data_IF_311349369327
#
_entry.id   IF_311349369327
#
_cell.length_a   1.000
_cell.length_b   1.000
_cell.length_c   1.000
_cell.angle_alpha   90.00
_cell.angle_beta   90.00
_cell.angle_gamma   90.00
#
_symmetry.space_group_name_H-M   'P 1'
#
loop_
_entity.id
_entity.type
_entity.pdbx_description
1 polymer ?
#
# COMPACT_ATOMS: atom_id res chain seq x y z
N UNK A 1 41.70 -11.85 -18.15
CA UNK A 1 41.96 -11.15 -17.69
C UNK A 1 43.27 -10.96 -16.63
N UNK A 2 43.97 -10.45 -16.59
CA UNK A 2 44.50 -10.73 -15.36
C UNK A 2 44.13 -9.65 -13.62
N UNK A 3 44.59 -9.79 -13.02
CA UNK A 3 44.45 -9.34 -11.61
C UNK A 3 44.84 -7.98 -12.07
N UNK A 4 46.10 -7.63 -11.98
CA UNK A 4 46.48 -6.23 -12.22
C UNK A 4 46.10 -5.26 -13.23
N UNK A 5 45.19 -6.08 -14.02
CA UNK A 5 44.58 -5.24 -15.24
C UNK A 5 42.98 -5.08 -14.58
N UNK A 6 42.65 -6.03 -13.93
CA UNK A 6 41.39 -5.85 -13.17
C UNK A 6 41.48 -4.57 -12.10
N UNK A 7 42.54 -4.41 -11.39
CA UNK A 7 43.02 -3.32 -10.40
C UNK A 7 42.76 -1.93 -11.16
N UNK A 8 43.73 -2.24 -12.22
CA UNK A 8 43.72 -0.74 -12.59
C UNK A 8 42.49 0.15 -13.34
N UNK A 9 41.35 -0.85 -13.85
CA UNK A 9 40.14 -0.96 -14.71
C UNK A 9 39.21 -0.39 -13.55
N UNK A 10 39.17 -0.91 -11.77
CA UNK A 10 38.73 -1.03 -10.82
C UNK A 10 38.72 0.79 -10.38
N UNK A 11 39.91 0.84 -10.52
CA UNK A 11 40.83 2.44 -9.95
C UNK A 11 40.46 3.17 -10.82
N UNK A 12 40.22 3.15 -12.29
CA UNK A 12 39.60 4.10 -13.14
C UNK A 12 38.09 4.18 -12.67
N UNK A 13 37.30 2.96 -13.06
CA UNK A 13 35.79 3.06 -12.33
C UNK A 13 35.40 3.95 -11.47
N UNK A 14 36.15 4.16 -10.15
CA UNK A 14 36.27 4.73 -9.01
C UNK A 14 36.54 6.40 -9.34
N UNK A 15 37.65 6.29 -9.76
CA UNK A 15 38.20 7.49 -10.25
C UNK A 15 36.67 8.82 -11.56
N UNK A 16 36.30 7.83 -12.09
CA UNK A 16 35.06 7.82 -13.21
C UNK A 16 33.87 8.26 -12.70
N UNK A 17 33.82 7.81 -11.61
CA UNK A 17 32.90 7.92 -10.58
C UNK A 17 32.48 8.83 -9.96
N UNK A 18 33.71 9.44 -9.16
CA UNK A 18 33.99 10.59 -8.37
C UNK A 18 33.77 11.83 -8.87
N UNK A 19 34.32 11.82 -10.31
CA UNK A 19 33.71 13.03 -10.99
C UNK A 19 32.90 13.44 -11.34
N UNK A 20 32.46 11.86 -11.83
CA UNK A 20 30.64 12.26 -12.29
C UNK A 20 29.56 12.51 -11.13
N UNK A 21 29.92 12.32 -9.87
CA UNK A 21 29.04 13.17 -8.97
C UNK A 21 29.55 13.99 -8.05
N UNK A 22 31.07 14.40 -8.34
CA UNK A 22 31.42 16.11 -7.62
C UNK A 22 31.23 16.95 -8.66
N UNK A 23 30.12 16.83 -9.65
CA UNK A 23 29.75 17.93 -10.60
C UNK A 23 27.99 18.02 -10.12
N UNK A 24 27.52 16.89 -9.27
CA UNK A 24 25.79 16.75 -9.04
C UNK A 24 25.81 17.41 -7.89
N UNK A 25 25.56 18.71 -7.73
CA UNK A 25 25.41 20.04 -6.49
C UNK A 25 23.81 19.64 -6.44
N UNK A 26 23.43 19.16 -5.61
CA UNK A 26 22.10 18.37 -4.82
C UNK A 26 20.99 19.83 -4.69
N UNK A 27 21.61 21.14 -4.10
CA UNK A 27 21.61 21.98 -3.83
C UNK A 27 20.09 22.97 -4.74
N UNK A 28 20.79 22.93 -6.22
CA UNK A 28 19.61 23.52 -6.66
C UNK A 28 18.35 22.57 -6.97
N UNK A 29 18.30 21.72 -6.67
CA UNK A 29 17.23 20.75 -7.25
C UNK A 29 16.39 21.25 -6.10
N UNK A 30 16.92 21.11 -4.76
CA UNK A 30 16.13 21.04 -3.25
C UNK A 30 15.67 22.59 -3.29
N UNK A 31 16.17 23.66 -3.71
CA UNK A 31 15.41 24.81 -4.02
C UNK A 31 14.47 24.78 -5.26
N UNK A 32 14.22 23.96 -6.18
CA UNK A 32 13.19 24.07 -7.07
C UNK A 32 12.36 23.43 -6.58
N UNK A 33 12.26 22.08 -5.55
CA UNK A 33 11.16 21.35 -5.08
C UNK A 33 10.83 22.47 -3.90
N UNK A 34 11.46 23.28 -2.92
CA UNK A 34 10.77 23.95 -2.35
C UNK A 34 9.88 24.96 -2.96
N UNK A 35 10.97 25.57 -3.89
CA UNK A 35 9.77 26.50 -4.90
C UNK A 35 8.55 26.08 -5.14
N UNK A 36 8.07 24.59 -5.75
CA UNK A 36 7.42 23.98 -6.09
C UNK A 36 6.47 23.77 -5.03
N UNK A 37 6.84 23.30 -3.62
CA UNK A 37 6.11 23.61 -2.62
C UNK A 37 5.39 24.90 -2.19
N UNK A 38 5.89 26.07 -2.50
CA UNK A 38 5.55 27.74 -1.71
C UNK A 38 4.57 28.32 -2.70
N UNK A 39 4.50 27.34 -4.19
CA UNK A 39 2.96 28.20 -4.96
C UNK A 39 3.24 27.77 -6.45
N UNK A 40 1.93 26.72 -5.75
CA UNK A 40 1.60 25.81 -6.41
C UNK A 40 0.85 26.06 -8.16
N UNK A 41 0.53 27.57 -7.99
CA UNK A 41 -0.48 27.62 -8.71
C UNK A 41 -0.21 28.51 -10.12
N UNK A 42 0.96 29.01 -10.02
CA UNK A 42 2.03 29.52 -10.87
C UNK A 42 3.30 28.97 -11.77
N UNK A 43 3.07 27.73 -12.32
CA UNK A 43 3.76 27.50 -13.10
C UNK A 43 3.13 27.15 -14.51
N UNK A 44 3.09 28.10 -15.69
CA UNK A 44 3.05 27.86 -16.82
C UNK A 44 4.62 26.75 -17.37
N UNK A 45 4.43 25.60 -18.05
CA UNK A 45 5.06 25.09 -18.62
C UNK A 45 6.22 25.22 -19.67
N UNK A 46 6.72 26.80 -19.54
CA UNK A 46 8.14 27.37 -20.67
C UNK A 46 8.60 27.62 -20.62
N UNK A 47 9.35 27.72 -19.23
CA UNK A 47 10.81 28.39 -18.93
C UNK A 47 11.71 26.68 -18.61
N UNK A 48 11.70 26.03 -19.45
CA UNK A 48 12.46 24.86 -19.25
C UNK A 48 13.12 24.40 -20.61
N UNK A 49 14.35 24.77 -20.81
CA UNK A 49 15.45 24.39 -21.59
C UNK A 49 15.92 25.38 -22.82
N UNK A 50 16.39 26.87 -22.80
CA UNK A 50 17.08 27.43 -23.74
C UNK A 50 18.40 27.27 -23.54
N UNK A 51 18.84 26.47 -23.12
CA UNK A 51 20.50 26.52 -23.48
C UNK A 51 21.38 26.20 -24.79
N UNK A 52 21.71 27.24 -24.95
CA UNK A 52 22.74 27.76 -26.23
C UNK A 52 24.08 26.79 -27.49
N UNK A 53 23.79 25.19 -26.65
CA UNK A 53 24.84 24.19 -26.77
C UNK A 53 24.50 23.67 -28.61
N UNK A 54 24.98 24.27 -29.19
CA UNK A 54 25.17 23.89 -30.54
C UNK A 54 26.20 23.20 -30.88
N UNK A 55 26.11 21.44 -30.39
CA UNK A 55 26.87 20.46 -31.17
C UNK A 55 26.30 20.57 -32.18
N UNK A 56 27.97 21.12 -32.93
CA UNK A 56 27.83 20.56 -34.26
C UNK A 56 28.33 18.97 -34.51
N UNK A 57 27.27 18.17 -34.60
CA UNK A 57 27.78 16.81 -34.76
C UNK A 57 28.12 16.34 -36.15
N UNK A 58 29.44 16.27 -36.55
CA UNK A 58 29.97 15.82 -37.62
C UNK A 58 29.06 14.35 -37.79
N UNK A 59 28.43 14.45 -38.82
CA UNK A 59 27.26 13.04 -39.19
C UNK A 59 28.54 12.32 -39.34
N UNK A 60 29.78 11.66 -39.85
CA UNK A 60 30.83 10.72 -39.82
C UNK A 60 31.08 10.11 -38.92
N UNK A 61 31.12 11.08 -37.34
CA UNK A 61 31.59 10.56 -36.09
C UNK A 61 30.24 10.00 -35.48
N UNK A 62 28.94 10.29 -35.43
CA UNK A 62 27.78 9.95 -34.85
C UNK A 62 27.50 8.44 -35.92
N UNK A 63 27.79 8.26 -37.01
CA UNK A 63 27.49 7.10 -37.54
C UNK A 63 28.86 6.06 -37.24
N UNK A 64 30.05 6.16 -37.32
CA UNK A 64 30.85 5.52 -36.59
C UNK A 64 31.23 4.79 -35.21
N UNK A 65 30.57 5.99 -34.19
CA UNK A 65 30.38 5.41 -32.72
C UNK A 65 28.81 4.12 -33.15
N UNK A 66 27.79 4.55 -33.66
CA UNK A 66 26.65 3.92 -33.62
C UNK A 66 27.24 2.52 -33.98
N UNK A 67 27.94 2.24 -34.89
CA UNK A 67 28.59 1.05 -35.24
C UNK A 67 29.35 0.30 -34.33
N UNK A 68 30.10 0.98 -34.27
CA UNK A 68 31.21 0.88 -32.83
C UNK A 68 30.00 0.13 -31.81
N UNK A 69 29.27 0.69 -31.33
CA UNK A 69 28.31 0.42 -29.87
C UNK A 69 26.94 -1.24 -30.83
N UNK A 70 26.81 -0.71 -32.00
CA UNK A 70 26.64 -2.17 -32.66
C UNK A 70 27.33 -3.47 -32.69
N UNK A 71 28.30 -3.78 -33.08
CA UNK A 71 29.09 -4.11 -32.86
C UNK A 71 29.60 -5.05 -31.08
N UNK A 72 30.08 -3.76 -30.24
CA UNK A 72 30.53 -4.20 -29.14
C UNK A 72 29.60 -5.13 -28.51
N UNK A 73 27.57 -4.69 -28.56
CA UNK A 73 26.59 -5.20 -28.67
C UNK A 73 26.21 -6.63 -29.31
N UNK A 74 26.86 -6.99 -30.23
CA UNK A 74 27.21 -8.23 -31.32
C UNK A 74 28.04 -9.37 -30.30
N UNK A 75 29.46 -8.35 -30.07
CA UNK A 75 30.38 -9.27 -29.37
C UNK A 75 30.07 -9.49 -27.70
N UNK A 76 29.72 -8.45 -26.80
CA UNK A 76 28.87 -9.05 -25.76
C UNK A 76 27.02 -9.87 -26.31
N UNK A 77 27.64 -10.83 -26.27
CA UNK A 77 26.84 -11.90 -26.14
C UNK A 77 26.23 -11.91 -24.79
N UNK A 78 25.64 -10.99 -24.44
CA UNK A 78 25.27 -11.29 -22.82
C UNK A 78 24.00 -12.51 -22.95
N UNK A 79 24.53 -13.60 -22.52
CA UNK A 79 24.02 -15.01 -22.05
C UNK A 79 23.12 -14.50 -21.40
N UNK A 80 21.89 -14.81 -21.37
CA UNK A 80 20.52 -14.12 -20.72
C UNK A 80 20.96 -14.63 -19.38
N UNK A 81 21.34 -13.73 -18.53
CA UNK A 81 21.77 -14.61 -16.93
C UNK A 81 20.11 -15.37 -16.47
N UNK A 82 19.88 -16.40 -16.78
CA UNK A 82 18.78 -17.57 -16.46
C UNK A 82 19.83 -17.85 -14.65
N UNK A 83 19.85 -17.09 -14.19
CA UNK A 83 19.36 -17.10 -12.52
C UNK A 83 18.31 -16.47 -12.47
N UNK A 84 17.41 -17.15 -12.22
CA UNK A 84 16.08 -16.13 -11.37
C UNK A 84 16.36 -16.42 -10.34
N UNK A 85 16.35 -14.99 -9.95
CA UNK A 85 16.62 -14.22 -8.71
C UNK A 85 16.38 -15.23 -7.73
N UNK A 86 16.42 -15.95 -6.88
CA UNK A 86 16.11 -16.86 -5.95
C UNK A 86 16.01 -16.26 -4.56
N UNK A 87 14.83 -15.65 -4.93
CA UNK A 87 14.30 -14.79 -3.34
C UNK A 87 14.29 -15.29 -2.23
N UNK A 88 14.64 -16.69 -2.18
CA UNK A 88 14.53 -17.06 -0.90
C UNK A 88 13.59 -18.54 -0.93
N UNK A 89 13.49 -19.69 0.08
CA UNK A 89 12.61 -20.08 0.38
C UNK A 89 11.64 -19.32 1.73
N UNK A 90 10.49 -19.03 0.65
CA UNK A 90 9.39 -18.16 1.42
C UNK A 90 9.14 -19.17 3.07
N UNK A 91 8.75 -18.59 4.11
CA UNK A 91 8.66 -19.00 5.71
C UNK A 91 7.24 -19.62 5.58
N UNK A 92 6.26 -18.79 4.82
CA UNK A 92 4.72 -19.41 4.34
C UNK A 92 4.36 -18.93 3.28
N UNK A 93 3.56 -19.93 3.12
CA UNK A 93 2.74 -20.10 1.30
C UNK A 93 1.50 -20.10 1.80
N UNK A 94 0.18 -19.40 1.16
CA UNK A 94 -1.04 -19.72 1.43
C UNK A 94 -2.10 -19.55 0.26
N UNK A 95 -2.65 -21.17 0.28
CA UNK A 95 -3.24 -20.80 -1.44
C UNK A 95 -4.91 -19.81 -1.04
N UNK A 96 -4.87 -19.18 -2.16
CA UNK A 96 -6.16 -17.80 -2.05
C UNK A 96 -6.72 -18.08 -3.04
N UNK A 97 -8.16 -17.67 -3.11
CA UNK A 97 -9.26 -17.85 -4.55
C UNK A 97 -9.81 -16.41 -4.68
N UNK A 98 -9.85 -16.02 -5.61
CA UNK A 98 -10.08 -14.90 -5.98
C UNK A 98 -10.97 -14.53 -7.69
N UNK A 99 -12.03 -13.86 -8.02
CA UNK A 99 -12.74 -13.77 -9.05
C UNK A 99 -13.45 -15.07 -9.34
N UNK A 100 -14.24 -15.01 -9.85
CA UNK A 100 -15.09 -16.28 -11.06
C UNK A 100 -14.53 -17.17 -11.59
N UNK A 101 -13.10 -16.99 -11.69
CA UNK A 101 -12.19 -18.10 -12.53
C UNK A 101 -11.61 -18.68 -11.33
N UNK A 102 -12.32 -20.01 -11.02
CA UNK A 102 -11.12 -21.00 -10.47
C UNK A 102 -9.63 -20.89 -10.05
N UNK A 103 -9.27 -20.21 -10.47
CA UNK A 103 -7.58 -20.36 -10.84
C UNK A 103 -6.87 -19.90 -9.11
N UNK A 104 -6.41 -20.95 -8.64
CA UNK A 104 -6.13 -20.53 -7.22
C UNK A 104 -4.74 -19.82 -7.21
N UNK A 105 -4.80 -18.77 -6.57
CA UNK A 105 -3.51 -17.60 -6.74
C UNK A 105 -2.40 -18.11 -5.37
N UNK A 106 -1.35 -17.53 -5.13
CA UNK A 106 -0.62 -17.96 -3.78
C UNK A 106 -0.04 -16.67 -3.35
N UNK A 107 -0.43 -16.34 -1.49
CA UNK A 107 0.40 -15.74 -1.21
C UNK A 107 1.71 -16.12 -0.45
N UNK A 108 2.66 -15.68 -0.57
CA UNK A 108 3.69 -16.14 -0.50
C UNK A 108 4.41 -15.09 0.64
N UNK A 109 4.97 -15.33 1.63
CA UNK A 109 5.72 -14.57 3.08
C UNK A 109 7.46 -14.96 2.70
N UNK A 110 8.30 -14.19 2.33
CA UNK A 110 9.73 -14.22 2.45
C UNK A 110 10.37 -13.77 3.33
N UNK A 111 11.49 -14.20 4.42
CA UNK A 111 11.93 -13.37 4.70
C UNK A 111 13.70 -12.72 4.07
N UNK A 112 13.35 -11.10 4.68
CA UNK A 112 13.91 -10.62 4.42
C UNK A 112 15.18 -9.79 5.65
N UNK A 113 16.63 -10.39 5.34
CA UNK A 113 17.31 -9.90 6.32
C UNK A 113 17.97 -8.81 5.90
N UNK A 114 17.78 -7.33 6.86
CA UNK A 114 18.43 -6.59 6.56
C UNK A 114 20.34 -6.88 6.73
N UNK A 115 21.06 -5.93 5.70
CA UNK A 115 22.71 -6.54 5.78
C UNK A 115 22.64 -5.64 7.36
N UNK A 116 22.33 -4.56 7.91
CA UNK A 116 22.87 -3.73 8.94
C UNK A 116 22.28 -3.73 9.85
N UNK A 117 21.11 -4.69 10.04
CA UNK A 117 20.24 -4.82 11.52
C UNK A 117 19.56 -5.89 11.83
N UNK A 118 19.64 -6.08 12.98
CA UNK A 118 19.07 -7.94 13.67
C UNK A 118 17.50 -7.94 13.09
N UNK A 119 17.52 -6.92 12.26
CA UNK A 119 15.29 -6.65 12.68
C UNK A 119 15.34 -7.92 11.20
N UNK A 120 13.97 -8.51 11.53
CA UNK A 120 13.52 -9.60 10.77
C UNK A 120 12.33 -8.48 10.07
N UNK A 121 12.51 -8.58 8.56
CA UNK A 121 11.45 -7.85 7.85
C UNK A 121 10.66 -8.97 7.00
N UNK A 122 9.45 -8.85 6.44
CA UNK A 122 8.61 -9.98 5.80
C UNK A 122 8.45 -9.42 4.70
N UNK A 123 8.50 -9.89 3.20
CA UNK A 123 8.36 -9.75 2.02
C UNK A 123 7.09 -10.29 1.89
N UNK A 124 5.80 -9.83 1.53
CA UNK A 124 4.56 -10.78 0.95
C UNK A 124 4.19 -10.68 -0.62
N UNK A 125 4.17 -11.65 -1.07
CA UNK A 125 4.27 -11.25 -2.63
C UNK A 125 2.99 -12.47 -2.72
N UNK A 126 2.15 -12.00 -3.87
CA UNK A 126 1.17 -12.85 -4.79
C UNK A 126 1.61 -13.15 -5.76
N UNK A 127 1.64 -14.20 -6.19
CA UNK A 127 1.90 -14.96 -7.90
C UNK A 127 0.64 -15.16 -8.31
N UNK A 128 0.46 -15.27 -9.69
CA UNK A 128 -0.16 -15.80 -10.59
C UNK A 128 0.18 -16.08 -11.81
N UNK A 129 -0.40 -17.55 -12.41
CA UNK A 129 0.25 -18.27 -12.95
C UNK A 129 -0.29 -17.41 -14.26
N UNK A 130 0.68 -16.96 -15.01
CA UNK A 130 0.72 -16.83 -16.91
C UNK A 130 -0.11 -17.94 -17.45
N UNK A 131 -0.73 -17.61 -18.84
CA UNK A 131 -1.29 -19.15 -19.56
C UNK A 131 -0.27 -19.56 -20.24
N UNK A 132 1.33 -19.34 -20.25
CA UNK A 132 2.51 -20.11 -20.80
C UNK A 132 2.98 -21.13 -19.46
N UNK A 133 2.22 -21.18 -18.63
CA UNK A 133 2.82 -22.04 -17.40
C UNK A 133 3.75 -21.19 -16.28
N UNK A 134 4.08 -20.36 -16.51
CA UNK A 134 5.43 -19.44 -15.71
C UNK A 134 4.48 -18.74 -14.80
N UNK A 135 5.43 -18.36 -13.65
CA UNK A 135 4.89 -17.31 -12.43
C UNK A 135 5.53 -15.88 -12.60
N UNK A 136 4.23 -15.27 -12.75
CA UNK A 136 4.23 -13.93 -12.25
C UNK A 136 3.97 -13.42 -10.99
N UNK A 137 4.74 -12.24 -10.54
CA UNK A 137 4.63 -11.37 -8.97
C UNK A 137 3.46 -10.67 -9.67
N UNK A 138 2.62 -10.23 -8.89
CA UNK A 138 1.67 -9.54 -9.71
C UNK A 138 1.09 -8.52 -8.25
N UNK A 139 1.65 -8.56 -7.04
CA UNK A 139 1.38 -7.96 -5.82
C UNK A 139 2.89 -8.08 -5.04
N UNK A 140 3.52 -6.98 -4.67
CA UNK A 140 4.81 -7.66 -3.51
C UNK A 140 4.28 -5.88 -2.25
N UNK A 141 3.69 -6.01 -0.60
CA UNK A 141 4.24 -5.59 0.19
C UNK A 141 5.79 -5.68 1.11
N UNK A 142 6.37 -4.92 1.55
CA UNK A 142 6.93 -4.87 2.59
C UNK A 142 6.66 -4.84 3.97
N UNK A 143 6.54 -5.99 4.70
CA UNK A 143 5.67 -5.84 6.43
C UNK A 143 7.10 -5.61 7.35
N UNK A 144 7.36 -4.38 7.55
CA UNK A 144 9.09 -3.66 8.28
C UNK A 144 9.06 -4.77 9.43
N UNK A 145 10.07 -4.89 10.77
CA UNK A 145 9.97 -5.34 11.69
C UNK A 145 9.16 -6.52 11.87
N UNK A 146 8.65 -7.41 10.49
CA UNK A 146 7.75 -8.43 11.09
C UNK A 146 8.06 -9.78 11.07
N UNK A 147 8.19 -11.16 11.87
CA UNK A 147 8.24 -12.55 11.91
C UNK A 147 7.44 -13.08 11.93
N UNK A 148 6.03 -12.74 12.45
CA UNK A 148 4.98 -14.09 11.88
C UNK A 148 4.08 -13.59 11.10
N UNK A 149 4.02 -14.00 10.21
CA UNK A 149 2.47 -13.92 9.25
C UNK A 149 1.42 -14.65 9.69
N UNK A 150 0.72 -14.01 9.45
CA UNK A 150 -1.13 -14.65 9.63
C UNK A 150 -1.70 -15.24 8.88
N UNK A 151 -2.97 -15.58 9.00
CA UNK A 151 -3.58 -16.13 7.48
C UNK A 151 -4.30 -15.34 7.23
N UNK A 152 -3.92 -15.53 5.90
CA UNK A 152 -4.80 -14.21 4.77
C UNK A 152 -6.18 -14.65 5.06
N UNK A 153 -6.93 -13.65 4.61
CA UNK A 153 -8.29 -13.83 4.63
C UNK A 153 -8.90 -13.03 3.70
N UNK A 154 -10.25 -12.94 3.97
CA UNK A 154 -10.44 -12.72 2.53
C UNK A 154 -12.32 -12.03 2.90
N UNK A 155 -12.51 -10.93 2.27
CA UNK A 155 -13.96 -10.33 2.53
C UNK A 155 -14.38 -10.10 0.97
N UNK A 156 -15.91 -10.77 0.87
CA UNK A 156 -16.51 -11.10 -0.17
C UNK A 156 -17.92 -9.88 -0.18
N UNK A 157 -17.54 -9.11 -1.37
CA UNK A 157 -18.78 -8.07 -1.78
C UNK A 157 -19.89 -8.77 -2.40
N UNK A 158 -20.70 -9.29 -1.89
CA UNK A 158 -22.45 -10.14 -2.36
C UNK A 158 -22.60 -9.62 -3.21
N UNK A 159 -23.16 -10.18 -4.42
CA UNK A 159 -23.62 -9.92 -5.50
C UNK A 159 -22.49 -9.44 -6.78
N UNK A 160 -21.02 -9.63 -6.15
CA UNK A 160 -19.77 -9.02 -7.26
C UNK A 160 -19.20 -10.70 -7.35
N UNK A 161 -18.26 -10.51 -8.11
CA UNK A 161 -16.96 -11.64 -8.22
C UNK A 161 -15.80 -10.50 -7.58
N UNK A 162 -15.57 -9.33 -6.95
CA UNK A 162 -14.78 -8.63 -6.33
C UNK A 162 -14.75 -9.26 -4.82
N UNK A 163 -13.35 -9.50 -4.83
CA UNK A 163 -12.91 -9.75 -3.14
C UNK A 163 -11.79 -8.82 -2.84
N UNK A 164 -12.06 -8.68 -1.59
CA UNK A 164 -11.25 -8.15 -0.93
C UNK A 164 -10.02 -9.10 -0.09
N UNK A 165 -8.56 -9.01 -0.11
CA UNK A 165 -7.64 -9.52 0.69
C UNK A 165 -7.35 -8.58 2.14
N UNK A 166 -7.45 -9.25 2.58
CA UNK A 166 -6.53 -8.91 4.07
C UNK A 166 -4.96 -9.41 4.19
N UNK A 167 -3.96 -9.34 4.09
CA UNK A 167 -2.53 -9.49 4.31
C UNK A 167 -2.22 -8.96 5.84
N UNK A 168 -1.30 -9.30 6.80
CA UNK A 168 -1.11 -9.04 8.25
C UNK A 168 0.07 -9.95 8.37
N UNK A 169 0.93 -9.31 9.18
CA UNK A 169 1.81 -9.79 9.76
C UNK A 169 2.23 -8.82 11.10
N UNK A 170 2.83 -9.69 12.34
CA UNK A 170 3.04 -9.41 13.52
C UNK A 170 4.63 -9.60 13.82
N UNK A 171 4.66 -8.64 15.21
CA UNK A 171 6.19 -8.67 15.79
C UNK A 171 6.14 -9.55 16.95
N UNK A 172 7.05 -10.24 17.04
CA UNK A 172 6.24 -11.43 18.72
C UNK A 172 7.44 -10.15 19.21
N UNK A 173 8.30 -9.92 19.29
CA UNK A 173 9.10 -9.10 20.80
C UNK A 173 8.78 -7.47 20.58
N UNK A 174 8.17 -6.95 19.95
CA UNK A 174 7.98 -5.48 19.68
C UNK A 174 6.25 -5.17 19.89
N UNK A 175 5.40 -6.51 19.39
CA UNK A 175 3.84 -5.93 19.84
C UNK A 175 3.25 -5.30 18.71
N UNK A 176 3.74 -4.85 17.51
CA UNK A 176 3.18 -4.40 16.47
C UNK A 176 2.81 -5.51 15.52
N UNK A 177 1.63 -4.62 14.78
CA UNK A 177 1.14 -5.48 13.23
C UNK A 177 0.93 -3.96 12.21
N UNK A 178 1.77 -5.13 11.04
CA UNK A 178 1.71 -4.65 9.68
C UNK A 178 -0.25 -5.24 9.17
N UNK A 179 -0.42 -4.74 8.50
CA UNK A 179 -1.50 -4.82 7.92
C UNK A 179 -1.83 -4.71 6.59
N UNK A 180 -2.23 -5.44 5.47
CA UNK A 180 -3.26 -4.24 3.56
C UNK A 180 -4.37 -4.98 3.50
N UNK A 181 -5.39 -4.10 3.03
CA UNK A 181 -6.45 -4.56 2.45
C UNK A 181 -6.56 -4.41 0.84
N UNK A 182 -6.26 -5.14 0.15
CA UNK A 182 -6.02 -5.29 -1.00
C UNK A 182 -7.37 -5.69 -2.12
N UNK A 183 -7.65 -5.37 -3.37
CA UNK A 183 -8.75 -5.95 -4.01
C UNK A 183 -7.95 -6.42 -5.12
N UNK A 184 -8.07 -7.05 -6.31
CA UNK A 184 -7.81 -7.88 -7.46
C UNK A 184 -8.51 -6.96 -8.41
N UNK A 185 -8.18 -6.11 -9.12
CA UNK A 185 -9.07 -5.56 -10.56
C UNK A 185 -8.91 -6.04 -11.49
N UNK A 186 -9.90 -6.83 -11.71
CA UNK A 186 -9.46 -7.80 -13.10
C UNK A 186 -9.12 -6.53 -14.65
N UNK A 187 -10.13 -5.42 -14.02
CA UNK A 187 -9.73 -5.12 -15.64
C UNK A 187 -8.56 -4.25 -15.67
N UNK A 188 -7.60 -4.04 -14.92
CA UNK A 188 -5.97 -3.81 -15.12
C UNK A 188 -5.16 -4.96 -14.70
N UNK A 189 -5.84 -5.86 -14.74
CA UNK A 189 -5.34 -7.33 -14.13
C UNK A 189 -4.25 -6.76 -13.06
N UNK A 190 -4.13 -5.74 -11.76
CA UNK A 190 -3.15 -5.26 -10.76
C UNK A 190 -4.09 -5.69 -9.69
N UNK A 191 -3.43 -5.10 -8.29
CA UNK A 191 -4.11 -5.35 -7.10
C UNK A 191 -3.95 -3.80 -6.91
N UNK A 192 -5.13 -3.19 -6.59
CA UNK A 192 -5.37 -2.05 -5.42
C UNK A 192 -5.61 -2.01 -4.38
N UNK A 193 -4.76 -0.68 -3.54
CA UNK A 193 -5.16 -0.84 -1.74
C UNK A 193 -6.33 -0.06 -1.65
N UNK A 194 -6.94 -0.61 -0.92
CA UNK A 194 -7.51 0.11 0.23
C UNK A 194 -7.33 0.49 1.45
N UNK A 195 -6.58 -0.23 2.14
CA UNK A 195 -6.23 0.37 3.22
C UNK A 195 -5.05 -0.36 3.63
N UNK A 196 -3.92 0.38 3.92
CA UNK A 196 -2.29 0.25 4.69
C UNK A 196 -2.15 0.71 5.79
N UNK A 197 -1.92 -0.01 6.99
CA UNK A 197 -1.53 0.51 8.37
C UNK A 197 -0.24 -0.35 8.55
N UNK A 198 0.96 0.47 8.99
CA UNK A 198 2.59 0.22 9.35
C UNK A 198 2.12 0.08 11.09
N UNK A 199 3.16 -0.39 12.02
CA UNK A 199 3.29 -0.35 13.24
C UNK A 199 2.02 0.15 14.10
N UNK A 200 0.96 -0.83 14.04
CA UNK A 200 -0.23 -1.08 14.77
C UNK A 200 0.13 -1.08 16.59
N UNK A 201 0.16 -0.80 17.12
CA UNK A 201 0.88 -0.85 18.28
C UNK A 201 -0.25 -1.99 18.78
N UNK A 202 0.18 -3.01 19.30
CA UNK A 202 -0.23 -4.02 20.43
C UNK A 202 -1.47 -4.24 19.15
N UNK A 203 -1.32 -4.18 17.68
CA UNK A 203 -2.23 -4.02 16.77
C UNK A 203 -3.33 -5.98 16.57
N UNK A 204 -4.59 -6.35 16.46
CA UNK A 204 -5.32 -7.45 16.13
C UNK A 204 -5.95 -6.86 15.27
N UNK A 205 -6.16 -7.49 14.21
CA UNK A 205 -7.29 -7.79 13.06
C UNK A 205 -7.56 -8.76 12.77
N UNK A 206 -8.90 -9.09 12.39
CA UNK A 206 -10.04 -9.80 12.25
C UNK A 206 -11.22 -9.32 11.04
N UNK A 207 -11.30 -10.73 10.40
CA UNK A 207 -12.91 -10.50 9.68
C UNK A 207 -13.74 -10.98 10.99
N UNK A 208 -14.87 -9.97 10.98
CA UNK A 208 -16.49 -10.52 11.47
C UNK A 208 -17.55 -9.95 10.71
N UNK A 209 -18.04 -11.20 10.31
CA UNK A 209 -19.28 -10.93 9.60
C UNK A 209 -18.91 -9.80 8.33
N UNK A 210 -18.34 -9.66 7.78
CA UNK A 210 -17.95 -9.17 6.18
C UNK A 210 -16.91 -7.95 6.59
N UNK A 211 -16.97 -7.17 7.43
CA UNK A 211 -16.48 -5.68 8.25
C UNK A 211 -14.53 -6.95 9.04
N UNK A 212 -13.91 -5.47 8.84
CA UNK A 212 -12.48 -5.69 9.63
C UNK A 212 -12.69 -5.08 11.01
N UNK A 213 -12.13 -5.68 11.64
CA UNK A 213 -12.16 -5.61 13.13
C UNK A 213 -10.65 -4.90 13.39
N UNK A 214 -10.39 -3.87 13.82
CA UNK A 214 -9.34 -3.56 14.48
C UNK A 214 -9.19 -3.48 15.82
N UNK A 215 -8.12 -3.64 16.51
CA UNK A 215 -7.67 -3.32 17.77
C UNK A 215 -6.57 -2.40 17.63
N UNK A 216 -6.34 -1.50 18.79
CA UNK A 216 -4.83 -1.08 18.74
C UNK A 216 -5.16 -0.46 20.07
N UNK A 217 -3.84 -0.52 20.55
CA UNK A 217 -3.84 0.24 21.72
C UNK A 217 -3.02 1.81 22.12
N UNK A 218 -3.71 2.67 22.32
CA UNK A 218 -3.54 4.20 22.30
C UNK A 218 -2.75 4.43 23.09
N UNK A 219 -1.25 5.16 23.35
CA UNK A 219 -0.97 5.67 24.42
C UNK A 219 -1.89 7.02 25.53
N UNK A 220 -2.12 7.04 26.60
CA UNK A 220 -2.63 8.18 26.95
C UNK A 220 -1.93 9.30 26.99
N UNK A 221 -0.66 9.27 26.93
CA UNK A 221 0.47 10.87 26.55
C UNK A 221 1.35 10.42 25.36
N UNK A 222 1.51 10.54 24.68
CA UNK A 222 2.15 10.92 23.61
C UNK A 222 3.77 11.60 24.45
N UNK A 223 4.60 10.96 24.50
CA UNK A 223 6.16 11.53 25.07
C UNK A 223 6.63 11.72 23.18
N UNK A 224 6.81 12.63 22.72
CA UNK A 224 7.36 12.86 21.32
C UNK A 224 9.06 12.55 21.68
N UNK A 225 9.52 12.08 22.93
CA UNK A 225 10.58 12.36 23.14
C UNK A 225 11.52 10.75 23.62
N UNK A 226 10.66 9.76 23.50
CA UNK A 226 10.76 8.68 23.51
C UNK A 226 10.36 7.65 22.68
N UNK A 227 11.77 7.31 21.25
CA UNK A 227 11.83 6.17 20.74
C UNK A 227 11.19 4.71 20.99
N UNK A 228 10.45 4.88 22.15
CA UNK A 228 10.18 3.95 22.90
C UNK A 228 8.78 3.58 22.69
N UNK A 229 8.11 2.89 22.60
CA UNK A 229 7.21 2.25 22.29
C UNK A 229 6.59 2.74 23.85
N UNK A 230 5.34 3.39 23.98
CA UNK A 230 4.63 2.99 25.83
C UNK A 230 4.55 2.25 26.52
N UNK A 231 5.44 1.99 27.49
CA UNK A 231 5.06 1.08 28.62
C UNK A 231 4.26 1.25 29.46
N UNK A 232 3.44 1.89 29.38
CA UNK A 232 2.01 1.53 29.78
C UNK A 232 0.75 1.25 28.75
N UNK A 233 0.17 0.08 29.82
CA UNK A 233 -1.25 -0.19 29.03
C UNK A 233 -2.03 1.09 28.55
N UNK A 234 -1.80 1.26 27.37
CA UNK A 234 -2.91 2.33 26.94
C UNK A 234 -4.31 2.24 27.27
N UNK A 235 -5.17 2.83 26.41
CA UNK A 235 -6.31 2.50 25.98
C UNK A 235 -6.38 1.61 24.43
N UNK A 236 -6.93 0.49 25.15
CA UNK A 236 -7.29 -0.11 23.39
C UNK A 236 -8.83 0.52 22.87
N UNK A 237 -8.75 0.93 21.75
CA UNK A 237 -9.55 1.27 20.87
C UNK A 237 -9.60 -0.14 19.64
N UNK A 238 -10.81 -0.09 19.53
CA UNK A 238 -11.53 -1.24 18.42
C UNK A 238 -12.12 0.12 17.42
N UNK A 239 -11.75 0.07 16.59
CA UNK A 239 -12.29 0.36 14.90
C UNK A 239 -13.01 -0.81 14.08
N UNK A 240 -14.35 -0.86 13.73
CA UNK A 240 -14.90 -1.41 12.77
C UNK A 240 -14.40 -0.86 10.87
N UNK A 241 -14.22 -0.98 10.26
CA UNK A 241 -13.87 -0.66 8.91
C UNK A 241 -14.58 -1.73 7.74
N UNK A 242 -15.78 -1.31 7.08
CA UNK A 242 -16.51 -1.42 6.64
C UNK A 242 -16.55 -0.97 4.89
N UNK A 243 -15.37 -1.96 4.61
CA UNK A 243 -15.52 -2.20 2.84
C UNK A 243 -16.54 -1.56 2.14
N UNK A 244 -16.49 -1.05 1.38
CA UNK A 244 -17.32 -0.40 0.37
C UNK A 244 -17.42 -0.62 -1.14
N UNK A 245 -17.79 -0.86 -2.01
CA UNK A 245 -17.45 -0.13 -3.16
C UNK A 245 -18.76 0.53 -3.85
N UNK A 246 -19.08 0.96 -5.14
CA UNK A 246 -19.35 1.71 -6.29
C UNK A 246 -19.29 0.92 -7.29
N UNK A 247 -20.53 0.19 -7.86
CA UNK A 247 -20.44 -0.30 -9.59
C UNK A 247 -20.54 0.90 -10.17
N UNK A 248 -20.25 0.33 -11.37
CA UNK A 248 -20.81 1.47 -12.99
C UNK A 248 -21.55 2.02 -12.85
N UNK A 249 -22.69 1.31 -12.16
CA UNK A 249 -24.32 2.11 -12.31
C UNK A 249 -24.72 3.04 -10.88
N UNK A 250 -23.42 3.06 -10.33
CA UNK A 250 -23.79 3.97 -9.18
C UNK A 250 -24.36 3.22 -7.70
N UNK A 251 -24.47 1.90 -7.40
CA UNK A 251 -24.59 0.94 -6.49
C UNK A 251 -23.99 1.00 -5.60
N UNK A 252 -24.19 0.97 -4.43
CA UNK A 252 -23.23 0.23 -3.15
C UNK A 252 -23.50 -0.58 -2.75
N UNK A 253 -22.55 -1.42 -3.01
CA UNK A 253 -22.15 -2.79 -2.52
C UNK A 253 -21.13 -2.67 -1.21
N UNK A 254 -21.82 -3.77 -0.34
CA UNK A 254 -21.42 -3.87 1.00
C UNK A 254 -21.65 -5.13 1.44
N UNK A 255 -20.68 -5.51 2.16
CA UNK A 255 -20.34 -7.24 2.26
C UNK A 255 -20.99 -7.46 3.37
N UNK A 256 -21.97 -6.50 4.50
CA UNK A 256 -22.75 -6.63 5.39
C UNK A 256 -24.26 -5.63 5.13
N UNK A 257 -25.23 -5.89 5.42
CA UNK A 257 -26.58 -5.25 5.55
C UNK A 257 -26.65 -5.15 7.04
N UNK A 258 -26.05 -5.47 8.40
CA UNK A 258 -25.98 -5.16 9.74
C UNK A 258 -24.34 -4.90 10.72
N UNK A 259 -24.59 -4.11 11.45
CA UNK A 259 -23.47 -3.94 12.01
C UNK A 259 -23.75 -3.84 13.40
N UNK A 260 -22.89 -4.60 14.54
CA UNK A 260 -22.55 -4.59 15.73
C UNK A 260 -21.25 -3.72 16.45
N UNK A 261 -21.95 -2.77 16.89
CA UNK A 261 -20.75 -2.27 17.94
C UNK A 261 -20.61 -2.45 19.32
N UNK A 262 -19.60 -2.18 20.24
CA UNK A 262 -19.87 -1.96 21.66
C UNK A 262 -19.35 0.05 21.95
N UNK A 263 -20.45 0.56 22.95
CA UNK A 263 -20.29 1.72 23.75
C UNK A 263 -18.56 2.20 23.30
N UNK A 264 -18.24 2.88 23.18
CA UNK A 264 -16.73 3.17 22.85
C UNK A 264 -15.81 2.88 21.61
N UNK A 265 -16.55 2.15 20.33
CA UNK A 265 -16.03 2.00 19.34
C UNK A 265 -15.98 2.48 18.36
N UNK A 266 -15.32 3.28 17.08
CA UNK A 266 -15.45 3.29 16.05
C UNK A 266 -16.04 2.67 14.67
N UNK A 267 -16.59 3.25 13.86
CA UNK A 267 -16.69 2.73 12.75
C UNK A 267 -16.26 3.91 11.67
N UNK A 268 -15.69 3.13 10.55
CA UNK A 268 -15.17 3.78 9.83
C UNK A 268 -15.34 2.96 8.57
N UNK A 269 -15.97 3.87 7.39
CA UNK A 269 -16.33 2.96 5.83
C UNK A 269 -14.96 3.43 5.28
N UNK A 270 -14.59 2.04 4.26
CA UNK A 270 -13.45 2.60 3.33
C UNK A 270 -13.88 1.73 2.26
N UNK A 271 -13.43 2.90 1.01
CA UNK A 271 -13.63 2.55 -0.40
C UNK A 271 -12.33 2.90 -0.81
N UNK A 272 -12.35 2.17 -2.20
CA UNK A 272 -10.98 2.67 -3.36
C UNK A 272 -11.33 4.11 -4.01
N UNK A 273 -10.80 5.19 -4.09
CA UNK A 273 -10.61 5.83 -4.75
C UNK A 273 -11.11 6.26 -6.45
N UNK A 274 -12.30 6.43 -6.54
CA UNK A 274 -12.72 6.35 -7.88
C UNK A 274 -13.14 7.55 -8.41
N UNK A 275 -12.94 9.04 -7.49
CA UNK A 275 -13.63 10.02 -7.54
C UNK A 275 -14.79 10.39 -7.05
N UNK A 276 -15.82 9.05 -6.55
CA UNK A 276 -16.76 9.31 -5.95
C UNK A 276 -17.22 9.04 -4.64
N UNK A 277 -17.97 10.09 -3.64
CA UNK A 277 -18.04 9.87 -2.27
C UNK A 277 -18.86 9.46 -1.85
N UNK A 278 -18.75 8.91 -0.71
CA UNK A 278 -19.84 8.24 -0.23
C UNK A 278 -20.19 8.84 1.23
N UNK A 279 -21.56 10.02 0.83
CA UNK A 279 -22.50 10.28 1.45
C UNK A 279 -23.16 9.41 2.99
N UNK A 280 -22.61 9.95 4.01
CA UNK A 280 -23.76 9.46 5.06
C UNK A 280 -24.65 9.96 5.82
N UNK A 281 -25.92 9.59 6.27
CA UNK A 281 -26.92 10.45 7.04
C UNK A 281 -27.10 9.40 8.20
N UNK A 282 -27.14 9.88 9.20
CA UNK A 282 -27.10 9.06 10.42
C UNK A 282 -28.77 9.65 10.99
N UNK A 283 -29.51 8.26 10.95
CA UNK A 283 -30.69 8.83 11.80
C UNK A 283 -30.59 7.94 13.12
N UNK A 284 -30.61 9.27 14.24
CA UNK A 284 -30.58 9.41 15.89
C UNK A 284 -29.23 9.74 16.20
N UNK A 285 -29.52 9.23 17.36
CA UNK A 285 -28.37 10.02 18.12
C UNK A 285 -27.48 9.21 19.05
N UNK A 286 -27.46 7.71 18.24
CA UNK A 286 -26.86 6.71 18.85
C UNK A 286 -24.76 6.77 18.31
N UNK A 287 -24.93 7.48 17.84
CA UNK A 287 -23.57 7.42 16.60
C UNK A 287 -22.98 9.12 16.90
N UNK A 288 -21.83 9.89 17.82
CA UNK A 288 -21.32 11.19 16.89
C UNK A 288 -20.63 10.76 15.95
N UNK A 289 -20.54 11.83 15.39
CA UNK A 289 -19.75 12.22 14.07
C UNK A 289 -18.39 12.74 14.43
N UNK A 290 -17.56 11.96 14.58
CA UNK A 290 -15.33 12.82 14.62
C UNK A 290 -15.85 13.18 13.40
N UNK A 291 -15.15 14.29 13.28
CA UNK A 291 -14.78 15.79 12.31
C UNK A 291 -13.69 14.97 11.63
N UNK A 292 -13.46 15.70 10.51
CA UNK A 292 -12.29 15.03 9.31
C UNK A 292 -11.39 15.56 9.78
N UNK A 293 -10.35 14.77 10.12
CA UNK A 293 -9.17 14.97 10.18
C UNK A 293 -8.35 13.57 9.77
N UNK A 294 -7.48 13.84 8.44
CA UNK A 294 -6.70 12.97 7.61
C UNK A 294 -5.51 12.68 8.42
N UNK A 295 -5.41 11.80 9.34
CA UNK A 295 -4.31 11.38 10.29
C UNK A 295 -4.24 10.28 9.69
N UNK A 296 -2.59 10.52 8.65
CA UNK A 296 -1.52 9.65 8.60
C UNK A 296 -1.74 8.97 7.23
N UNK A 297 -0.76 9.92 6.20
CA UNK A 297 -0.96 8.70 5.04
C UNK A 297 -1.16 8.32 3.87
N UNK A 298 -2.68 8.11 3.63
CA UNK A 298 -3.47 7.99 2.20
C UNK A 298 -4.30 9.08 2.44
N UNK A 299 -4.21 9.43 1.35
CA UNK A 299 -5.65 10.30 0.43
C UNK A 299 -6.72 10.05 0.37
N UNK A 300 -7.22 8.79 1.38
CA UNK A 300 -8.20 8.26 1.04
C UNK A 300 -9.61 9.53 2.13
N UNK A 301 -10.37 9.65 1.61
CA UNK A 301 -11.42 10.51 2.65
C UNK A 301 -12.32 9.23 3.51
N UNK A 302 -12.28 8.99 4.64
CA UNK A 302 -12.64 7.90 5.11
C UNK A 302 -13.33 8.87 6.34
N UNK A 303 -14.83 8.26 6.69
CA UNK A 303 -15.29 8.97 7.60
C UNK A 303 -15.71 8.16 8.89
N UNK A 304 -15.06 8.51 10.11
CA UNK A 304 -15.32 7.82 11.54
C UNK A 304 -16.21 8.13 12.09
N UNK A 305 -16.92 7.58 12.90
CA UNK A 305 -18.84 7.53 13.99
C UNK A 305 -17.54 7.44 14.61
N UNK A 306 -18.14 7.62 15.65
CA UNK A 306 -17.82 6.73 16.96
C UNK A 306 -19.11 6.47 17.48
N UNK A 307 -19.05 5.09 18.54
CA UNK A 307 -20.31 4.31 19.51
C UNK A 307 -20.64 5.13 20.49
N UNK A 308 -21.54 6.03 20.94
CA UNK A 308 -21.75 6.80 22.11
C UNK A 308 -23.12 6.28 23.27
N UNK A 309 -24.23 5.96 22.22
CA UNK A 309 -25.16 5.25 23.05
C UNK A 309 -25.40 4.56 22.64
N UNK A 310 -25.68 3.32 23.61
CA UNK A 310 -26.56 1.53 23.02
C UNK A 310 -28.08 2.07 22.70
N UNK A 311 -28.33 1.43 21.91
CA UNK A 311 -29.53 0.70 20.96
C UNK A 311 -29.49 0.58 19.53
N UNK A 312 -30.49 0.58 19.08
CA UNK A 312 -30.53 0.52 17.64
C UNK A 312 -30.95 1.74 16.80
N UNK A 313 -30.14 2.10 15.46
CA UNK A 313 -30.49 2.35 14.55
C UNK A 313 -30.43 2.25 12.78
N UNK A 314 -30.56 2.87 12.06
CA UNK A 314 -29.96 2.86 10.83
C UNK A 314 -29.27 3.72 9.92
N UNK A 315 -28.01 3.92 9.95
CA UNK A 315 -27.33 4.44 8.90
C UNK A 315 -27.78 4.51 6.89
N UNK A 316 -28.23 5.49 6.99
CA UNK A 316 -28.42 5.61 5.70
C UNK A 316 -27.04 6.25 4.51
N UNK A 317 -26.85 5.31 3.58
CA UNK A 317 -25.68 5.79 3.06
C UNK A 317 -26.20 5.60 1.19
N UNK A 318 -25.32 6.71 0.96
CA UNK A 318 -25.72 7.23 -0.95
C UNK A 318 -24.84 7.65 -1.01
N UNK A 319 -24.56 7.97 -2.82
CA UNK A 319 -23.64 8.02 -3.39
C UNK A 319 -23.90 9.70 -4.18
N UNK A 320 -22.70 10.25 -4.31
CA UNK A 320 -22.75 11.82 -4.75
C UNK A 320 -23.35 11.45 -6.07
N UNK A 321 -23.83 10.30 -6.80
CA UNK A 321 -24.42 10.39 -8.21
C UNK A 321 -26.06 10.45 -8.06
N UNK A 322 -26.30 11.62 -8.38
CA UNK A 322 -27.90 12.16 -9.08
C UNK A 322 -29.29 11.42 -9.03
N UNK A 323 -28.56 9.90 -9.19
CA UNK A 323 -29.85 8.69 -8.65
C UNK A 323 -29.37 7.33 -8.56
N UNK A 324 -28.34 7.70 -7.61
CA UNK A 324 -28.37 6.51 -6.81
C UNK A 324 -28.51 5.48 -6.02
N UNK A 325 -28.81 4.86 -5.75
CA UNK A 325 -30.35 4.24 -4.61
C UNK A 325 -29.24 4.47 -3.35
N UNK A 326 -30.13 4.28 -2.73
CA UNK A 326 -29.86 4.66 -1.18
C UNK A 326 -30.31 3.44 -0.27
N UNK A 327 -29.29 3.13 -0.06
CA UNK A 327 -28.56 2.16 1.12
C UNK A 327 -28.65 1.91 2.73
N UNK A 328 -29.71 1.19 3.42
CA UNK A 328 -30.30 0.97 4.60
C UNK A 328 -29.05 0.21 5.26
N UNK A 329 -28.53 0.54 6.41
CA UNK A 329 -27.35 -0.20 7.06
C UNK A 329 -27.95 -0.48 8.41
N UNK A 330 -28.45 -1.34 8.95
CA UNK A 330 -28.44 -1.68 10.34
C UNK A 330 -27.80 -1.20 11.38
N UNK A 331 -27.66 -0.83 12.25
CA UNK A 331 -27.23 -1.04 13.68
C UNK A 331 -27.41 -0.96 15.01
N UNK A 332 -26.18 -1.51 15.62
CA UNK A 332 -26.66 -2.28 17.11
C UNK A 332 -25.90 -1.81 18.12
N UNK A 333 -25.74 -1.49 18.89
CA UNK A 333 -24.57 -0.52 20.07
C UNK A 333 -25.26 -1.30 20.93
N UNK A 334 -24.28 -1.89 21.43
CA UNK A 334 -24.10 -2.49 22.93
C UNK A 334 -23.31 -2.19 23.59
N UNK A 335 -23.99 -2.28 24.93
CA UNK A 335 -23.12 -1.63 26.07
C UNK A 335 -21.43 -2.90 26.36
N UNK A 336 -20.51 -2.42 26.60
CA UNK A 336 -19.28 -2.94 26.86
C UNK A 336 -19.30 -4.06 27.83
N UNK A 337 -19.53 -4.97 27.98
CA UNK A 337 -19.55 -5.72 29.22
C UNK A 337 -18.10 -5.98 29.60
#
# INVERSE_FOLDING_TARGET
MNDRELNEKLKAAKEEADRFFAAWKFNPYRKMIYRRLENPDNYTDSDAFNSPWRLVFNKKVVLASLLLILLALNLFNFSPFKQSPNIGVPISQQPIRFGDNSTTKWVSFFRLDEPDRSKNSLLAVIWDSSPDGDYKMIYSSLLENCDIPHPVSVVDFPGSSSKLLLISSGNKNSGHLHYRLIEYDDSSRAFVTYLEQDFVPYGKVNIEEGIIVEERTVPGIYSAQENEFPRSKGKTVVTRLVPYKIDSKGNLILPTDYIRLNRGDYLTFIGYNTGQHLKITLAGRILDNLHYESFYLTDMPYIQLHAVNPGKGVIILETDMKSGPRKELKLEIEERR
#
